data_IF_070917547142
#
_entry.id   IF_070917547142
#
_cell.length_a   1.000
_cell.length_b   1.000
_cell.length_c   1.000
_cell.angle_alpha   90.00
_cell.angle_beta   90.00
_cell.angle_gamma   90.00
#
_symmetry.space_group_name_H-M   'P 1'
#
loop_
_entity.id
_entity.type
_entity.pdbx_description
1 polymer ?
#
# COMPACT_ATOMS: atom_id res chain seq x y z
N UNK A 1 -9.32 2.66 7.14
CA UNK A 1 -8.23 2.24 6.30
C UNK A 1 -7.96 1.26 5.27
N UNK A 2 -8.84 1.46 4.01
CA UNK A 2 -8.26 0.51 3.14
C UNK A 2 -6.37 0.42 2.94
N UNK A 3 -6.40 -1.29 2.87
CA UNK A 3 -4.94 -1.45 3.02
C UNK A 3 -4.92 -2.34 1.51
N UNK A 4 -3.99 -2.18 0.73
CA UNK A 4 -3.95 -2.90 -0.60
C UNK A 4 -2.99 -2.21 -1.80
N UNK A 5 -2.59 -2.91 -2.31
CA UNK A 5 -1.70 -2.60 -3.70
C UNK A 5 -1.84 -3.49 -4.70
N UNK A 6 -1.16 -3.18 -5.85
CA UNK A 6 -1.42 -4.13 -6.86
C UNK A 6 -0.96 -3.98 -8.29
N UNK A 7 -0.08 -4.64 -8.88
CA UNK A 7 0.07 -4.34 -10.40
C UNK A 7 -1.06 -4.59 -11.55
N UNK A 8 -0.94 -3.99 -12.52
CA UNK A 8 -1.56 -4.00 -13.86
C UNK A 8 -0.85 -3.64 -14.87
N UNK A 9 -1.51 -4.34 -15.76
CA UNK A 9 -0.54 -4.28 -17.51
C UNK A 9 -1.95 -3.40 -18.14
N UNK A 10 -2.06 -2.22 -18.79
CA UNK A 10 -2.73 -1.61 -19.49
C UNK A 10 -2.18 -1.42 -21.33
N UNK A 11 -2.82 -1.87 -22.10
CA UNK A 11 -2.41 -1.57 -23.64
C UNK A 11 -2.84 -0.50 -23.83
N UNK A 12 -2.05 0.09 -24.93
CA UNK A 12 -2.90 1.72 -25.34
C UNK A 12 -1.91 1.91 -26.49
N UNK A 13 -2.44 1.94 -27.82
CA UNK A 13 -2.01 1.98 -28.95
C UNK A 13 -0.78 1.05 -29.55
N UNK A 14 -1.30 -0.41 -28.79
CA UNK A 14 -0.66 -1.54 -29.17
C UNK A 14 0.67 -1.28 -28.49
N UNK A 15 1.21 -0.70 -27.65
CA UNK A 15 2.08 -0.39 -26.25
C UNK A 15 1.44 -0.87 -24.99
N UNK A 16 1.96 -2.07 -24.26
CA UNK A 16 1.97 -2.48 -23.04
C UNK A 16 2.41 -1.88 -21.88
N UNK A 17 1.87 -1.26 -20.69
CA UNK A 17 2.12 -0.51 -19.70
C UNK A 17 2.34 -0.68 -18.53
N UNK A 18 3.45 -0.99 -17.63
CA UNK A 18 2.85 -1.06 -16.32
C UNK A 18 2.30 0.05 -15.53
N UNK A 19 1.21 -0.23 -14.95
CA UNK A 19 0.67 0.61 -13.78
C UNK A 19 1.06 0.04 -12.64
N UNK A 20 0.75 0.97 -11.20
CA UNK A 20 1.25 0.16 -10.09
C UNK A 20 0.18 1.27 -8.88
N UNK A 21 -1.00 0.58 -8.70
CA UNK A 21 -2.37 0.86 -7.55
C UNK A 21 -2.01 0.85 -6.38
N UNK A 22 -2.18 1.62 -5.33
CA UNK A 22 -1.97 1.42 -4.00
C UNK A 22 -2.97 2.31 -3.21
N UNK A 23 -3.30 2.04 -1.93
CA UNK A 23 -3.73 3.31 -1.32
C UNK A 23 -2.44 3.81 -0.09
N UNK A 24 -3.07 5.09 -0.35
CA UNK A 24 -2.46 6.08 0.34
C UNK A 24 -3.32 6.78 1.23
N UNK A 25 -2.80 6.89 2.13
CA UNK A 25 -3.07 7.65 3.66
C UNK A 25 -3.31 9.31 3.43
N UNK A 26 -4.36 10.32 2.76
CA UNK A 26 -4.35 11.37 3.06
C UNK A 26 -5.52 12.15 4.32
N UNK A 27 -4.50 12.67 5.17
CA UNK A 27 -5.77 13.24 6.07
C UNK A 27 -6.28 12.66 6.90
N UNK A 28 -6.34 11.28 6.81
CA UNK A 28 -7.05 10.48 7.68
C UNK A 28 -8.26 9.44 6.73
N UNK A 29 -8.22 9.74 5.27
CA UNK A 29 -8.71 9.19 4.65
C UNK A 29 -8.04 7.77 3.63
N UNK A 30 -8.53 6.80 3.23
CA UNK A 30 -7.83 6.30 2.28
C UNK A 30 -8.15 6.77 0.76
N UNK A 31 -7.34 6.61 -0.19
CA UNK A 31 -7.05 7.37 -1.19
C UNK A 31 -6.36 6.26 -2.44
N UNK A 32 -7.36 5.93 -2.91
CA UNK A 32 -6.08 5.28 -4.10
C UNK A 32 -5.42 5.61 -5.21
N UNK A 33 -4.83 5.63 -5.18
CA UNK A 33 -3.35 6.39 -6.31
C UNK A 33 -3.08 5.21 -7.04
N UNK A 34 -2.87 5.63 -8.41
CA UNK A 34 -2.05 4.60 -9.50
C UNK A 34 -1.40 5.55 -10.21
N UNK A 35 -0.24 4.57 -10.18
CA UNK A 35 0.96 5.31 -10.77
C UNK A 35 1.13 5.07 -12.13
N UNK A 36 1.80 5.33 -13.07
CA UNK A 36 2.08 5.10 -14.53
C UNK A 36 3.76 4.70 -14.11
N UNK A 37 3.98 2.87 -14.31
CA UNK A 37 5.58 2.86 -13.89
C UNK A 37 6.40 2.80 -15.19
N UNK A 38 5.89 2.41 -16.76
CA UNK A 38 6.92 2.69 -17.67
C UNK A 38 6.33 1.16 -18.14
N UNK A 39 6.97 0.63 -19.81
CA UNK A 39 6.80 0.08 -20.59
C UNK A 39 7.69 -1.79 -20.19
N UNK A 40 6.22 -2.31 -20.50
CA UNK A 40 6.74 -3.67 -20.07
C UNK A 40 7.49 -4.69 -20.47
N UNK A 41 7.93 -4.01 -21.68
CA UNK A 41 9.49 -4.55 -22.17
C UNK A 41 10.88 -3.98 -21.26
N UNK A 42 10.68 -2.58 -20.77
CA UNK A 42 11.94 -2.43 -20.15
C UNK A 42 11.95 -2.88 -18.69
N UNK A 43 13.27 -3.26 -18.80
CA UNK A 43 13.66 -4.17 -17.27
C UNK A 43 13.85 -2.94 -16.04
N UNK A 44 13.90 -1.83 -16.66
CA UNK A 44 14.01 -0.57 -15.32
C UNK A 44 12.28 -0.43 -15.06
N UNK A 45 11.40 -0.08 -15.23
CA UNK A 45 9.74 -0.50 -15.66
C UNK A 45 9.74 -2.09 -14.63
N UNK A 46 10.07 -2.80 -14.86
CA UNK A 46 9.70 -4.13 -14.22
C UNK A 46 10.70 -4.16 -12.80
N UNK A 47 12.04 -3.81 -12.41
CA UNK A 47 12.57 -3.52 -11.40
C UNK A 47 11.98 -2.45 -10.18
N UNK A 48 11.17 -1.11 -11.01
CA UNK A 48 10.54 -0.66 -10.83
C UNK A 48 9.24 -0.88 -9.59
N UNK A 49 8.33 -1.69 -10.42
CA UNK A 49 7.07 -2.15 -10.16
C UNK A 49 7.53 -2.78 -8.76
N UNK A 50 8.55 -3.38 -8.26
CA UNK A 50 8.85 -4.71 -7.61
C UNK A 50 9.58 -4.02 -6.23
N UNK A 51 10.09 -2.60 -6.70
CA UNK A 51 10.73 -1.64 -5.63
C UNK A 51 9.32 -1.32 -5.08
N UNK A 52 8.12 -0.81 -6.19
CA UNK A 52 6.99 0.06 -5.37
C UNK A 52 6.25 -0.96 -4.38
N UNK A 53 5.99 -2.55 -5.11
CA UNK A 53 5.41 -3.10 -4.21
C UNK A 53 6.03 -3.51 -2.37
N UNK A 54 7.55 -3.75 -2.55
CA UNK A 54 8.12 -3.86 -1.61
C UNK A 54 8.29 -2.37 -0.50
N UNK A 55 7.98 -1.56 -1.19
CA UNK A 55 8.41 -0.16 -0.24
C UNK A 55 6.88 -0.03 0.32
N UNK A 56 5.71 -0.50 -0.38
CA UNK A 56 4.12 -0.54 0.04
C UNK A 56 4.25 -1.28 1.35
N UNK A 57 4.68 -2.52 0.65
CA UNK A 57 4.33 -3.88 1.85
C UNK A 57 5.28 -3.18 3.53
N UNK A 58 6.33 -2.63 3.75
CA UNK A 58 6.68 -2.09 4.85
C UNK A 58 6.63 -1.11 5.47
N UNK A 59 5.60 -0.24 4.45
CA UNK A 59 4.45 1.04 5.03
C UNK A 59 3.05 0.60 5.43
N UNK A 60 2.81 -0.53 4.96
CA UNK A 60 1.56 -1.47 5.36
C UNK A 60 1.93 -1.92 7.05
N UNK A 61 2.97 -2.81 6.43
CA UNK A 61 3.65 -3.33 7.76
C UNK A 61 3.65 -2.45 9.05
N UNK A 62 4.10 -1.43 8.74
CA UNK A 62 4.17 -0.30 10.03
C UNK A 62 3.29 0.23 10.66
N UNK A 63 2.01 0.44 9.81
CA UNK A 63 0.48 0.87 9.85
C UNK A 63 -0.48 0.05 10.91
N UNK A 64 0.31 -1.61 10.21
CA UNK A 64 -0.20 -2.91 10.67
C UNK A 64 0.26 -2.61 12.86
N UNK A 65 1.33 -2.75 12.44
CA UNK A 65 1.96 -2.79 13.79
C UNK A 65 1.37 -1.44 15.06
N UNK A 66 1.36 -0.19 14.71
CA UNK A 66 0.84 0.81 15.12
C UNK A 66 -0.25 0.82 15.55
N UNK A 67 -1.26 0.14 14.42
CA UNK A 67 -2.84 -0.27 15.23
C UNK A 67 -2.85 -1.15 15.88
N UNK A 68 -2.10 -2.19 15.66
CA UNK A 68 -2.01 -3.74 16.51
C UNK A 68 -1.43 -2.85 18.41
N UNK A 69 -0.75 -2.11 18.49
CA UNK A 69 -0.11 -1.42 19.32
C UNK A 69 -1.29 -0.46 20.21
N UNK A 70 -1.98 0.05 19.44
CA UNK A 70 -2.94 1.23 20.27
C UNK A 70 -4.23 0.37 20.51
N UNK A 71 -5.11 -0.67 19.86
CA UNK A 71 -5.86 -1.76 20.13
C UNK A 71 -5.34 -2.37 21.47
N UNK A 72 -4.18 -2.75 21.34
CA UNK A 72 -3.11 -3.77 22.81
C UNK A 72 -3.69 -2.62 23.93
N UNK A 73 -2.88 -1.65 23.73
CA UNK A 73 -3.17 -0.42 25.03
C UNK A 73 -4.71 -0.08 25.27
N UNK A 74 -5.54 -0.01 24.47
CA UNK A 74 -6.76 0.17 24.31
C UNK A 74 -7.25 -1.01 25.21
N UNK A 75 -7.66 -2.21 25.09
CA UNK A 75 -7.87 -3.44 26.07
C UNK A 75 -7.25 -3.28 27.15
N UNK A 76 -6.07 -3.17 27.32
CA UNK A 76 -5.50 -3.74 28.70
C UNK A 76 -5.84 -2.41 29.51
N UNK A 77 -6.23 -1.00 29.36
CA UNK A 77 -7.03 0.15 29.87
C UNK A 77 -8.31 -0.29 30.30
N UNK A 78 -8.84 -0.60 29.21
CA UNK A 78 -10.42 -1.45 29.79
C UNK A 78 -10.48 -2.28 30.59
N UNK A 79 -9.92 -3.39 30.69
CA UNK A 79 -9.27 -4.68 32.04
C UNK A 79 -9.22 -3.70 33.26
N UNK A 80 -8.81 -2.92 33.23
CA UNK A 80 -7.51 -2.12 34.42
C UNK A 80 -8.63 -1.69 35.47
N UNK A 81 -10.06 -0.95 34.66
CA UNK A 81 -10.89 0.13 35.36
C UNK A 81 -12.34 -0.94 35.67
N UNK A 82 -12.29 -2.18 35.89
CA UNK A 82 -13.10 -2.67 35.77
C UNK A 82 -13.34 -3.54 37.29
N UNK A 83 -12.46 -2.64 38.24
CA UNK A 83 -12.70 -2.88 39.82
C UNK A 83 -12.46 -1.98 40.51
#
# INVERSE_FOLDING_TARGET
MEIGCGARVREIRGHRYFYFWHYDRDSGRSVRREDYVGRVDDERSRQDILRKMAAYHGRAEQDFARRRARIERFVARASVTST
#
